data_IF_058175734761
#
_entry.id   IF_058175734761
#
_cell.length_a   1.000
_cell.length_b   1.000
_cell.length_c   1.000
_cell.angle_alpha   90.00
_cell.angle_beta   90.00
_cell.angle_gamma   90.00
#
_symmetry.space_group_name_H-M   'P 1'
#
loop_
_entity.id
_entity.type
_entity.pdbx_description
1 polymer ?
#
# COMPACT_ATOMS: atom_id res chain seq x y z
N UNK A 1 -26.07 -22.85 -6.07
CA UNK A 1 -24.24 -22.50 -6.41
C UNK A 1 -23.85 -21.84 -4.83
N UNK A 2 -23.11 -22.06 -4.34
CA UNK A 2 -22.58 -20.74 -3.39
C UNK A 2 -21.67 -20.02 -4.11
N UNK A 3 -21.61 -18.90 -4.10
CA UNK A 3 -20.68 -17.93 -4.75
C UNK A 3 -19.44 -18.32 -4.24
N UNK A 4 -18.29 -18.48 -5.45
CA UNK A 4 -16.95 -18.75 -4.96
C UNK A 4 -16.35 -17.42 -4.39
N UNK A 5 -16.01 -17.18 -3.29
CA UNK A 5 -14.96 -15.95 -2.59
C UNK A 5 -13.91 -16.66 -2.45
N UNK A 6 -12.74 -15.44 -3.00
CA UNK A 6 -11.66 -15.42 -3.04
C UNK A 6 -11.05 -14.81 -1.72
N UNK A 7 -10.07 -15.33 -0.96
CA UNK A 7 -9.05 -14.80 0.50
C UNK A 7 -8.06 -14.79 0.04
N UNK A 8 -7.63 -13.63 -0.16
CA UNK A 8 -6.04 -13.27 0.35
C UNK A 8 -5.35 -12.93 1.41
N UNK A 9 -4.16 -13.80 1.42
CA UNK A 9 -3.59 -13.46 2.66
C UNK A 9 -2.40 -12.68 2.16
N UNK A 10 -1.91 -11.76 2.49
CA UNK A 10 -0.55 -10.88 2.19
C UNK A 10 0.20 -11.00 3.57
N UNK A 11 1.02 -11.80 2.96
CA UNK A 11 2.29 -12.04 4.35
C UNK A 11 2.91 -10.64 4.94
N UNK A 12 3.35 -10.75 5.56
CA UNK A 12 3.97 -9.27 6.38
C UNK A 12 5.91 -9.40 5.59
N UNK A 13 6.19 -8.48 5.27
CA UNK A 13 7.37 -7.74 5.58
C UNK A 13 8.47 -8.62 6.52
N UNK A 14 9.32 -9.17 6.10
CA UNK A 14 10.54 -9.00 7.39
C UNK A 14 10.06 -9.38 8.74
N UNK A 15 9.10 -9.66 8.85
CA UNK A 15 8.50 -9.71 10.55
C UNK A 15 8.34 -11.10 11.16
N UNK A 16 8.93 -11.39 12.58
CA UNK A 16 8.99 -12.44 13.19
C UNK A 16 7.97 -13.57 12.65
N UNK A 17 8.55 -14.79 13.15
CA UNK A 17 7.63 -16.04 12.05
C UNK A 17 6.77 -16.30 13.59
N UNK A 18 6.09 -15.47 14.21
CA UNK A 18 4.65 -15.40 14.71
C UNK A 18 3.71 -14.78 13.70
N UNK A 19 3.92 -14.06 12.81
CA UNK A 19 3.30 -13.72 12.24
C UNK A 19 2.79 -14.53 10.80
N UNK A 20 4.05 -14.32 10.29
CA UNK A 20 3.77 -15.30 9.09
C UNK A 20 3.39 -16.75 9.82
N UNK A 21 3.17 -17.75 10.81
CA UNK A 21 2.66 -18.48 11.42
C UNK A 21 1.08 -18.49 11.70
N UNK A 22 1.02 -17.19 12.33
CA UNK A 22 -0.44 -16.75 12.30
C UNK A 22 -1.26 -16.78 10.98
N UNK A 23 -0.63 -16.37 10.05
CA UNK A 23 -1.06 -15.96 8.48
C UNK A 23 -1.46 -17.28 7.59
N UNK A 24 -0.39 -18.59 8.23
CA UNK A 24 -0.58 -19.86 7.14
C UNK A 24 -1.49 -20.31 8.52
N UNK A 25 -1.81 -20.78 9.60
CA UNK A 25 -2.50 -21.12 10.47
C UNK A 25 -4.11 -20.66 10.11
N UNK A 26 -4.33 -18.89 9.58
CA UNK A 26 -5.43 -18.78 8.99
C UNK A 26 -5.69 -19.13 7.84
N UNK A 27 -4.99 -19.58 6.93
CA UNK A 27 -5.08 -19.84 5.40
C UNK A 27 -5.26 -21.32 5.60
N UNK A 28 -4.96 -22.28 6.63
CA UNK A 28 -5.01 -23.47 6.20
C UNK A 28 -6.82 -23.74 7.28
N UNK A 29 -7.03 -23.04 7.88
CA UNK A 29 -8.71 -22.87 8.20
C UNK A 29 -9.15 -22.31 7.03
N UNK A 30 -9.10 -21.64 6.55
CA UNK A 30 -10.10 -20.57 5.34
C UNK A 30 -10.16 -21.65 4.23
N UNK A 31 -9.15 -22.35 3.79
CA UNK A 31 -9.11 -23.29 2.63
C UNK A 31 -9.81 -24.57 2.87
N UNK A 32 -10.14 -24.87 4.49
CA UNK A 32 -11.03 -26.26 5.02
C UNK A 32 -12.45 -25.80 4.49
N UNK A 33 -12.86 -24.44 4.41
CA UNK A 33 -14.33 -23.80 4.50
C UNK A 33 -14.57 -24.01 2.55
N UNK A 34 -15.74 -25.03 2.34
CA UNK A 34 -16.42 -25.01 0.97
C UNK A 34 -16.79 -23.65 0.16
N UNK A 35 -16.14 -23.66 -0.91
CA UNK A 35 -16.53 -22.66 -1.44
C UNK A 35 -15.28 -21.55 -1.45
N UNK A 36 -14.26 -21.48 -0.87
CA UNK A 36 -13.40 -20.31 -0.36
C UNK A 36 -12.11 -20.43 -1.42
N UNK A 37 -11.37 -20.00 -2.10
CA UNK A 37 -10.01 -20.21 -2.39
C UNK A 37 -9.47 -19.13 -1.56
N UNK A 38 -8.16 -19.83 -1.27
CA UNK A 38 -7.39 -19.27 -0.76
C UNK A 38 -6.16 -19.52 -1.20
N UNK A 39 -5.24 -17.73 -1.07
CA UNK A 39 -3.83 -17.43 -2.09
C UNK A 39 -3.08 -16.76 -0.89
N UNK A 40 -1.50 -16.96 -1.24
CA UNK A 40 -0.88 -16.56 -0.58
C UNK A 40 -0.22 -15.20 -0.98
N UNK A 41 0.19 -13.84 -0.89
CA UNK A 41 1.11 -13.53 -1.25
C UNK A 41 1.98 -12.63 -0.65
N UNK A 42 2.91 -12.19 -1.03
CA UNK A 42 4.03 -11.51 -0.67
C UNK A 42 3.22 -9.78 0.37
N UNK A 43 4.38 -9.35 0.67
CA UNK A 43 3.31 -8.26 1.63
C UNK A 43 3.18 -6.82 0.56
N UNK A 44 1.36 -6.74 0.35
CA UNK A 44 0.67 -6.32 -0.60
C UNK A 44 1.26 -4.90 -0.72
N UNK A 45 1.84 -4.11 -0.44
CA UNK A 45 1.85 -3.14 -0.43
C UNK A 45 3.62 -3.27 -1.31
N UNK A 46 4.09 -3.46 -1.09
CA UNK A 46 5.12 -3.81 -1.73
C UNK A 46 5.06 -4.50 -3.43
N UNK A 47 4.11 -5.28 -3.69
CA UNK A 47 3.66 -5.65 -4.68
C UNK A 47 3.99 -4.83 -6.23
N UNK A 48 4.83 -5.90 -7.12
CA UNK A 48 5.17 -5.00 -8.15
C UNK A 48 3.65 -4.35 -8.86
N UNK A 49 3.63 -3.07 -9.50
CA UNK A 49 2.00 -2.66 -9.86
C UNK A 49 1.94 -3.65 -11.21
N UNK A 50 2.87 -4.43 -12.04
CA UNK A 50 2.58 -5.42 -13.13
C UNK A 50 3.39 -6.97 -12.51
N UNK A 51 3.38 -6.79 -11.53
CA UNK A 51 4.19 -8.02 -10.80
C UNK A 51 3.03 -9.44 -11.40
N UNK A 52 3.35 -10.73 -10.93
CA UNK A 52 2.26 -11.67 -10.87
C UNK A 52 1.45 -11.65 -10.02
N UNK A 53 1.08 -11.23 -8.48
CA UNK A 53 0.04 -11.30 -7.95
C UNK A 53 -0.40 -10.36 -8.15
N UNK A 54 0.17 -9.33 -8.47
CA UNK A 54 -0.90 -8.15 -8.91
C UNK A 54 -2.09 -8.32 -10.54
N UNK A 55 -1.62 -9.02 -11.38
CA UNK A 55 -2.13 -9.25 -12.59
C UNK A 55 -3.02 -10.10 -12.34
N UNK A 56 -3.12 -11.13 -11.32
CA UNK A 56 -3.84 -12.09 -10.74
C UNK A 56 -5.28 -11.76 -9.97
N UNK A 57 -4.46 -10.20 -9.11
CA UNK A 57 -5.66 -9.80 -8.31
C UNK A 57 -6.52 -9.22 -9.41
N UNK A 58 -5.93 -7.93 -10.21
CA UNK A 58 -6.94 -7.98 -11.37
C UNK A 58 -8.14 -8.69 -11.95
N UNK A 59 -7.02 -10.10 -12.65
CA UNK A 59 -7.99 -10.83 -13.58
C UNK A 59 -9.40 -11.34 -12.34
N UNK A 60 -9.27 -11.58 -10.95
CA UNK A 60 -10.70 -11.46 -10.03
C UNK A 60 -12.09 -10.91 -10.39
N UNK A 61 -12.78 -11.57 -10.86
CA UNK A 61 -14.29 -11.02 -10.47
C UNK A 61 -15.16 -11.00 -9.75
N UNK A 62 -14.56 -12.42 -8.79
CA UNK A 62 -15.59 -12.28 -7.94
C UNK A 62 -15.34 -11.63 -6.21
N UNK A 63 -15.96 -12.05 -5.83
CA UNK A 63 -15.78 -10.99 -4.30
C UNK A 63 -14.59 -11.56 -3.35
N UNK A 64 -13.94 -11.34 -2.60
CA UNK A 64 -12.42 -10.88 -2.11
C UNK A 64 -11.95 -10.63 -0.75
N UNK A 65 -11.56 -11.08 -0.11
CA UNK A 65 -11.72 -11.12 1.57
C UNK A 65 -10.03 -10.88 1.63
N UNK A 66 -9.56 -9.99 2.09
CA UNK A 66 -8.07 -9.27 2.07
C UNK A 66 -7.53 -9.59 3.31
N UNK A 67 -6.44 -10.20 4.26
CA UNK A 67 -6.08 -10.50 5.21
C UNK A 67 -4.34 -10.15 4.91
N UNK A 68 -4.04 -8.64 5.34
CA UNK A 68 -3.14 -7.87 5.42
C UNK A 68 -2.72 -7.45 6.66
N UNK A 69 -1.31 -7.28 6.89
CA UNK A 69 -0.52 -6.25 8.09
C UNK A 69 -0.80 -4.80 7.69
N UNK A 70 -1.95 -4.48 7.23
CA UNK A 70 -2.03 -3.03 7.03
C UNK A 70 -3.94 -2.83 7.54
N UNK A 71 -3.86 -1.51 7.71
CA UNK A 71 -5.17 -1.02 7.99
C UNK A 71 -6.16 -1.40 6.54
N UNK A 72 -7.61 -1.83 7.33
CA UNK A 72 -8.35 -2.11 6.41
C UNK A 72 -8.70 -1.12 5.07
N UNK A 73 -8.89 0.31 5.91
CA UNK A 73 -8.19 1.34 4.97
C UNK A 73 -7.50 1.50 4.18
N UNK A 74 -5.92 1.50 4.05
CA UNK A 74 -5.16 1.50 3.45
C UNK A 74 -4.98 0.50 2.45
N UNK A 75 -5.80 -0.72 3.13
CA UNK A 75 -5.08 -1.79 2.02
C UNK A 75 -6.52 -2.05 0.83
N UNK A 76 -7.48 -1.06 1.11
CA UNK A 76 -8.58 -0.95 0.50
C UNK A 76 -8.00 -0.41 -0.55
N UNK A 77 -7.45 0.94 -0.54
CA UNK A 77 -7.00 1.65 -1.60
C UNK A 77 -5.81 1.97 -2.05
N UNK A 78 -4.98 0.69 -1.58
CA UNK A 78 -3.62 0.29 -2.42
C UNK A 78 -4.65 -0.91 -3.37
N UNK A 79 -5.21 -1.86 -3.61
CA UNK A 79 -6.12 -2.63 -4.00
C UNK A 79 -6.43 -1.67 -5.05
N UNK A 80 -7.21 -0.29 -4.66
CA UNK A 80 -7.69 0.64 -5.87
C UNK A 80 -6.62 1.12 -6.57
N UNK A 81 -5.66 1.71 -6.24
CA UNK A 81 -4.61 2.46 -6.92
C UNK A 81 -4.32 1.34 -7.50
N UNK A 82 -3.89 -0.16 -7.78
CA UNK A 82 -3.78 -1.04 -8.13
C UNK A 82 -4.64 -1.45 -9.37
N UNK A 83 -5.91 -1.02 -9.67
CA UNK A 83 -7.27 -1.32 -10.16
C UNK A 83 -7.89 -2.51 -9.68
N UNK A 84 -6.94 -3.07 -8.82
CA UNK A 84 -7.95 -4.07 -7.98
C UNK A 84 -9.50 -3.80 -7.33
N UNK A 85 -10.48 -3.08 -8.04
CA UNK A 85 -11.62 -2.11 -7.70
C UNK A 85 -13.24 -3.18 -6.98
N UNK A 86 -13.82 -2.66 -5.94
CA UNK A 86 -14.66 -2.89 -5.43
C UNK A 86 -15.34 -2.38 -4.22
N UNK A 87 -16.55 -3.04 -3.88
CA UNK A 87 -17.22 -2.04 -2.84
C UNK A 87 -16.35 -2.54 -1.48
N UNK A 88 -15.95 -1.35 -0.51
CA UNK A 88 -15.63 -1.70 0.72
C UNK A 88 -16.42 -2.45 1.65
N UNK A 89 -16.56 -4.04 1.94
CA UNK A 89 -17.65 -4.45 3.18
C UNK A 89 -16.82 -4.34 4.21
N UNK A 90 -18.27 -4.72 4.94
CA UNK A 90 -18.07 -3.92 6.82
C UNK A 90 -16.86 -5.25 7.54
N UNK A 91 -16.14 -4.86 7.97
CA UNK A 91 -15.55 -5.82 9.19
C UNK A 91 -15.23 -4.76 10.52
N UNK A 92 -15.03 -5.63 11.73
CA UNK A 92 -15.86 -5.78 12.97
C UNK A 92 -14.51 -4.24 13.05
N UNK A 93 -13.43 -3.47 12.43
CA UNK A 93 -12.46 -2.73 12.53
C UNK A 93 -12.74 -1.75 11.85
N UNK A 94 -14.14 -1.60 10.82
CA UNK A 94 -14.28 -0.71 10.13
C UNK A 94 -15.21 0.24 11.04
N UNK A 95 -15.30 1.88 11.40
CA UNK A 95 -16.29 2.58 12.28
C UNK A 95 -17.89 2.38 11.47
N UNK A 96 -18.48 2.09 12.27
CA UNK A 96 -20.08 1.86 11.52
C UNK A 96 -20.49 3.41 10.48
N UNK A 97 -19.71 4.57 10.41
CA UNK A 97 -20.19 5.74 10.29
C UNK A 97 -19.53 5.48 8.61
N UNK A 98 -18.41 4.82 8.23
CA UNK A 98 -17.51 4.61 7.50
C UNK A 98 -18.85 3.00 6.76
N UNK A 99 -19.72 3.89 6.54
CA UNK A 99 -20.65 2.93 5.80
C UNK A 99 -20.27 2.90 4.02
N UNK A 100 -20.60 1.50 3.14
CA UNK A 100 -20.39 1.30 2.24
C UNK A 100 -21.22 2.46 0.89
N UNK A 101 -22.30 3.70 1.18
CA UNK A 101 -22.24 4.64 0.29
C UNK A 101 -20.90 5.57 0.49
N UNK A 102 -20.89 5.61 1.57
CA UNK A 102 -19.26 6.81 1.46
C UNK A 102 -18.42 6.39 0.52
N UNK A 103 -18.38 4.91 0.38
CA UNK A 103 -17.13 4.93 -0.54
C UNK A 103 -17.44 4.48 -1.95
N UNK A 104 -18.53 5.28 -1.96
CA UNK A 104 -18.83 5.46 -3.90
C UNK A 104 -18.75 6.67 -4.25
N UNK A 105 -18.32 7.27 -3.67
CA UNK A 105 -18.29 8.89 -3.55
C UNK A 105 -17.69 9.60 -5.32
N UNK A 106 -17.81 10.40 -5.40
CA UNK A 106 -17.89 10.78 -6.90
C UNK A 106 -16.34 11.00 -7.39
N UNK A 107 -15.64 10.72 -7.21
CA UNK A 107 -13.61 10.86 -6.97
C UNK A 107 -13.74 9.18 -7.91
N UNK A 108 -14.73 8.64 -7.73
CA UNK A 108 -13.80 6.86 -8.47
C UNK A 108 -13.88 7.11 -9.97
N UNK A 109 -12.51 7.10 -10.56
CA UNK A 109 -12.32 6.70 -12.11
C UNK A 109 -13.25 5.39 -12.71
N UNK A 110 -14.56 5.36 -13.20
CA UNK A 110 -14.87 4.33 -14.09
C UNK A 110 -16.01 3.74 -12.70
N UNK A 111 -16.95 2.72 -13.78
CA UNK A 111 -17.98 2.09 -13.34
C UNK A 111 -17.40 1.21 -11.45
N UNK A 112 -18.06 1.06 -10.54
CA UNK A 112 -17.68 0.56 -9.18
C UNK A 112 -17.84 -1.12 -9.67
N UNK A 113 -17.03 -2.03 -9.94
CA UNK A 113 -17.81 -3.47 -9.71
C UNK A 113 -18.64 -3.61 -8.94
N UNK A 114 -19.39 -4.40 -9.59
CA UNK A 114 -20.46 -5.01 -8.08
C UNK A 114 -19.69 -6.18 -7.14
N UNK A 115 -18.34 -6.38 -7.12
CA UNK A 115 -17.59 -6.99 -5.62
C UNK A 115 -17.80 -6.49 -4.57
N UNK A 116 -17.55 -6.75 -3.56
CA UNK A 116 -17.45 -6.53 -2.49
C UNK A 116 -16.00 -7.32 -2.23
N UNK A 117 -15.45 -6.32 -1.11
CA UNK A 117 -13.75 -6.11 -0.52
C UNK A 117 -13.40 -6.40 0.58
N UNK A 118 -13.65 -7.40 1.23
CA UNK A 118 -13.56 -7.16 2.71
C UNK A 118 -11.89 -6.99 3.09
N UNK A 119 -11.62 -5.98 3.89
CA UNK A 119 -10.15 -5.76 4.14
C UNK A 119 -10.50 -5.80 6.03
N UNK A 120 -9.62 -7.00 6.20
CA UNK A 120 -8.84 -7.16 7.50
C UNK A 120 -7.07 -6.65 8.04
N UNK A 121 -7.51 -6.02 9.01
CA UNK A 121 -5.92 -6.58 9.73
C UNK A 121 -5.36 -7.66 10.91
N UNK A 122 -4.31 -7.97 9.78
CA UNK A 122 -3.86 -8.84 10.43
C UNK A 122 -3.27 -9.13 12.02
N UNK A 123 -2.62 -7.88 12.44
CA UNK A 123 -2.80 -6.91 13.77
C UNK A 123 -3.24 -6.59 14.53
N UNK A 124 -4.52 -6.90 14.21
CA UNK A 124 -5.55 -6.56 14.75
C UNK A 124 -5.60 -7.79 15.98
N UNK A 125 -5.58 -9.12 15.19
CA UNK A 125 -6.06 -10.60 15.92
C UNK A 125 -4.62 -11.42 16.35
N UNK A 126 -5.46 -12.03 17.58
CA UNK A 126 -4.10 -12.62 18.25
C UNK A 126 -4.69 -14.00 18.08
N UNK A 127 -6.20 -14.61 18.28
CA UNK A 127 -6.32 -15.79 17.76
C UNK A 127 -6.86 -15.78 16.44
N UNK A 128 -6.72 -16.89 15.49
CA UNK A 128 -6.95 -17.35 14.36
C UNK A 128 -8.08 -17.74 14.03
N UNK A 129 -8.97 -18.23 15.23
CA UNK A 129 -10.08 -19.07 15.17
C UNK A 129 -11.14 -17.35 15.52
N UNK A 130 -10.81 -16.84 16.00
CA UNK A 130 -11.51 -15.15 16.11
C UNK A 130 -11.87 -14.74 14.63
N UNK A 131 -10.26 -14.56 13.92
CA UNK A 131 -10.25 -14.02 12.71
C UNK A 131 -11.06 -14.89 11.35
N UNK A 132 -11.01 -16.32 11.72
CA UNK A 132 -11.70 -16.85 10.88
C UNK A 132 -13.45 -17.02 11.07
N UNK A 133 -13.83 -16.47 11.89
CA UNK A 133 -15.08 -16.67 12.55
C UNK A 133 -15.25 -15.41 12.02
N UNK A 134 -14.64 -14.18 12.18
CA UNK A 134 -15.24 -12.96 11.82
C UNK A 134 -14.91 -12.74 10.31
N UNK A 135 -14.49 -13.31 9.52
CA UNK A 135 -14.37 -13.39 8.31
C UNK A 135 -16.05 -14.20 7.58
N UNK A 136 -15.68 -15.55 8.12
CA UNK A 136 -16.97 -16.21 7.60
C UNK A 136 -18.51 -15.20 8.11
N UNK A 137 -18.60 -14.82 8.90
CA UNK A 137 -19.67 -13.59 9.43
C UNK A 137 -19.59 -12.47 8.53
N UNK A 138 -18.63 -11.62 7.60
CA UNK A 138 -18.48 -10.52 7.02
C UNK A 138 -18.69 -11.07 5.28
N UNK A 139 -18.85 -12.44 5.04
CA UNK A 139 -19.33 -12.50 4.07
C UNK A 139 -20.85 -13.89 4.19
N UNK A 140 -21.21 -13.43 4.92
CA UNK A 140 -22.10 -13.89 4.94
C UNK A 140 -22.58 -16.05 5.89
N UNK A 141 -21.60 -16.20 5.60
CA UNK A 141 -21.13 -17.27 5.99
C UNK A 141 -21.55 -17.97 7.54
N UNK A 142 -21.52 -17.00 8.55
CA UNK A 142 -21.45 -17.53 9.80
C UNK A 142 -22.56 -18.48 10.57
N UNK A 143 -21.76 -19.47 11.32
CA UNK A 143 -22.51 -20.18 11.87
C UNK A 143 -22.00 -21.45 10.84
N UNK A 144 -21.35 -21.67 9.87
CA UNK A 144 -20.41 -22.49 9.56
C UNK A 144 -19.28 -23.64 10.43
N UNK A 145 -19.55 -24.31 10.86
CA UNK A 145 -18.90 -25.02 12.03
C UNK A 145 -17.14 -25.23 11.53
N UNK A 146 -16.44 -24.39 11.71
CA UNK A 146 -15.03 -24.47 11.36
C UNK A 146 -14.56 -26.26 11.77
N UNK A 147 -13.54 -26.27 10.99
CA UNK A 147 -13.34 -28.00 11.55
C UNK A 147 -12.67 -27.62 12.95
N UNK A 148 -13.70 -28.00 14.03
CA UNK A 148 -12.67 -28.38 15.22
C UNK A 148 -11.15 -29.27 15.30
N UNK A 149 -10.21 -28.96 15.51
CA UNK A 149 -8.62 -28.91 16.17
C UNK A 149 -8.98 -30.93 16.02
N UNK A 150 -8.45 -31.85 15.30
CA UNK A 150 -7.35 -32.75 15.37
C UNK A 150 -6.36 -32.06 15.53
N UNK A 151 -5.53 -32.32 16.97
CA UNK A 151 -4.44 -31.34 17.56
C UNK A 151 -3.23 -31.65 16.55
N UNK A 152 -2.78 -30.54 16.02
CA UNK A 152 -1.22 -30.53 15.18
C UNK A 152 -0.44 -29.50 16.68
N UNK A 153 -0.34 -30.68 17.49
CA UNK A 153 1.14 -30.51 18.20
C UNK A 153 2.55 -30.49 17.22
N UNK A 154 3.04 -29.80 17.17
CA UNK A 154 4.44 -30.13 16.58
C UNK A 154 4.59 -30.00 15.08
N UNK A 155 5.03 -29.05 14.67
CA UNK A 155 5.69 -29.29 13.05
C UNK A 155 5.41 -30.54 12.25
N UNK A 156 4.19 -30.30 11.46
CA UNK A 156 3.74 -30.95 10.45
C UNK A 156 4.05 -30.05 8.97
N UNK A 157 5.18 -29.47 8.68
CA UNK A 157 5.65 -29.54 7.08
C UNK A 157 5.51 -30.48 6.26
N UNK A 158 4.33 -31.28 6.18
CA UNK A 158 4.52 -32.26 5.11
C UNK A 158 3.85 -32.02 3.68
N UNK A 159 3.84 -33.02 3.19
CA UNK A 159 3.83 -31.96 1.57
C UNK A 159 2.04 -32.66 1.74
N UNK A 160 1.36 -32.75 2.28
CA UNK A 160 -0.43 -32.85 1.96
C UNK A 160 -0.82 -31.34 2.34
N UNK A 161 -0.05 -30.69 3.08
CA UNK A 161 -0.68 -29.51 4.02
C UNK A 161 -0.85 -27.78 2.73
N UNK A 162 0.62 -28.27 1.73
CA UNK A 162 0.92 -27.13 0.35
C UNK A 162 -0.36 -27.58 -0.42
N UNK A 163 -0.92 -28.26 -0.67
CA UNK A 163 -2.22 -28.52 -1.52
C UNK A 163 -3.34 -27.52 -1.33
N UNK A 164 -3.62 -27.28 0.13
CA UNK A 164 -4.84 -26.14 0.46
C UNK A 164 -5.23 -24.87 0.11
N UNK A 165 -3.69 -24.61 -0.33
CA UNK A 165 -3.70 -23.03 -0.99
C UNK A 165 -3.06 -22.77 -1.84
N UNK A 166 -3.37 -21.35 -3.16
CA UNK A 166 -2.42 -21.35 -4.15
C UNK A 166 -1.25 -20.03 -2.92
N UNK A 167 0.14 -20.33 -3.83
CA UNK A 167 1.21 -19.46 -3.08
C UNK A 167 1.72 -18.60 -4.43
N UNK A 168 1.68 -17.29 -4.83
CA UNK A 168 2.46 -16.36 -5.51
C UNK A 168 3.42 -15.87 -4.92
N UNK A 169 4.64 -16.29 -5.42
CA UNK A 169 5.77 -15.81 -4.74
C UNK A 169 6.51 -14.94 -6.01
N UNK A 170 6.81 -14.12 -5.56
CA UNK A 170 7.54 -12.71 -6.19
C UNK A 170 8.50 -11.76 -5.83
N UNK A 171 9.58 -11.80 -6.20
CA UNK A 171 10.29 -10.54 -5.49
C UNK A 171 10.16 -9.62 -5.26
N UNK A 172 10.38 -8.91 -3.78
CA UNK A 172 9.45 -8.00 -3.54
C UNK A 172 10.63 -7.19 -2.97
N UNK A 173 10.65 -5.72 -2.84
CA UNK A 173 11.61 -4.73 -2.20
C UNK A 173 10.62 -3.94 -1.22
N UNK A 174 11.14 -3.47 -0.86
CA UNK A 174 10.32 -2.34 0.62
C UNK A 174 10.22 -1.46 -0.30
N UNK A 175 8.93 -0.88 -0.33
CA UNK A 175 8.35 -0.05 -1.17
C UNK A 175 7.64 1.22 -0.17
N UNK A 176 7.94 3.14 -0.41
CA UNK A 176 7.59 3.37 -0.07
C UNK A 176 7.18 4.65 -1.35
N UNK A 177 5.51 4.51 -0.86
CA UNK A 177 4.50 5.91 -1.81
C UNK A 177 3.80 6.43 -0.96
N UNK A 178 2.98 7.31 -1.42
CA UNK A 178 1.60 7.75 -0.91
C UNK A 178 0.49 6.72 -1.43
N UNK A 179 -0.97 6.82 -1.09
CA UNK A 179 -2.02 5.93 -1.13
C UNK A 179 -3.07 7.18 -1.02
N UNK A 180 -3.69 7.47 -1.82
CA UNK A 180 -4.68 8.30 -1.80
C UNK A 180 -6.32 7.85 -1.60
N UNK A 181 -7.04 8.23 -0.28
CA UNK A 181 -8.26 8.36 -0.28
C UNK A 181 -9.19 8.82 -1.27
N UNK A 182 -9.69 8.49 -1.67
CA UNK A 182 -10.25 9.37 -2.93
C UNK A 182 -12.10 9.78 -2.19
N UNK A 183 -12.26 9.31 -1.14
CA UNK A 183 -13.58 9.68 -0.57
C UNK A 183 -13.41 10.73 0.45
N UNK A 184 -12.29 11.19 1.18
CA UNK A 184 -12.06 11.73 1.82
C UNK A 184 -10.60 13.09 1.05
N UNK A 185 -10.45 12.78 -0.09
CA UNK A 185 -9.82 13.70 -0.93
C UNK A 185 -10.82 15.26 -1.60
N UNK A 186 -10.29 15.96 -1.24
CA UNK A 186 -11.48 17.13 -1.88
C UNK A 186 -10.87 18.02 -2.69
N UNK A 187 -9.73 17.13 -3.84
CA UNK A 187 -8.80 18.11 -4.67
C UNK A 187 -8.27 19.14 -5.00
N UNK A 188 -7.92 19.52 -3.26
CA UNK A 188 -7.35 20.92 -3.01
C UNK A 188 -5.81 21.05 -3.84
N UNK A 189 -4.82 20.16 -4.16
CA UNK A 189 -3.82 20.10 -5.48
C UNK A 189 -2.83 20.50 -4.39
N UNK A 190 -3.15 20.64 -2.77
CA UNK A 190 -1.81 20.60 -2.08
C UNK A 190 -0.37 19.49 -1.71
N UNK A 191 -0.90 18.45 -2.19
CA UNK A 191 -0.06 17.47 -2.09
C UNK A 191 0.81 17.19 -3.64
N UNK A 192 0.28 17.88 -4.43
CA UNK A 192 0.85 18.44 -5.79
C UNK A 192 1.75 19.42 -5.96
N UNK A 193 1.61 20.54 -5.27
CA UNK A 193 1.83 21.58 -4.76
C UNK A 193 3.30 21.44 -4.01
N UNK A 194 2.47 20.84 -3.05
CA UNK A 194 3.94 20.77 -1.99
C UNK A 194 5.50 19.25 -2.10
N UNK A 195 4.83 18.94 -3.24
CA UNK A 195 5.46 17.38 -3.49
C UNK A 195 7.03 18.41 -4.53
N UNK A 196 8.03 18.09 -4.00
CA UNK A 196 10.01 17.98 -4.86
C UNK A 196 9.78 17.38 -5.14
N UNK A 197 9.25 15.94 -5.31
CA UNK A 197 10.07 14.86 -5.68
C UNK A 197 9.14 14.16 -7.14
N UNK A 198 7.97 15.14 -7.25
CA UNK A 198 7.09 15.18 -8.58
C UNK A 198 6.23 13.97 -8.78
N UNK A 199 6.37 12.90 -7.78
CA UNK A 199 5.23 12.03 -7.21
C UNK A 199 3.88 12.38 -8.03
N UNK A 200 3.41 13.25 -7.98
CA UNK A 200 1.75 13.34 -8.33
C UNK A 200 1.88 13.96 -9.52
N UNK A 201 0.47 14.20 -10.13
CA UNK A 201 -0.21 14.06 -11.40
C UNK A 201 -1.17 14.58 -11.21
N UNK A 202 -1.99 15.04 -12.08
CA UNK A 202 -3.70 15.26 -12.44
C UNK A 202 -4.31 14.63 -13.59
N UNK A 203 -5.40 13.78 -13.40
CA UNK A 203 -5.96 13.44 -14.39
C UNK A 203 -6.53 14.38 -15.21
N UNK A 204 -7.61 13.23 -15.96
CA UNK A 204 -8.43 14.28 -16.76
C UNK A 204 -9.52 15.16 -16.42
N UNK A 205 -9.65 15.18 -15.24
CA UNK A 205 -10.60 16.13 -14.81
C UNK A 205 -10.08 16.95 -13.32
N UNK A 206 -8.72 17.20 -13.86
CA UNK A 206 -8.02 18.31 -13.43
C UNK A 206 -7.29 17.40 -11.56
N UNK A 207 -7.78 16.67 -11.14
CA UNK A 207 -7.58 15.46 -9.59
C UNK A 207 -6.56 15.16 -9.30
N UNK A 208 -5.77 14.78 -8.42
CA UNK A 208 -4.51 14.86 -7.95
C UNK A 208 -4.63 13.44 -7.92
N UNK A 209 -3.24 12.86 -8.78
CA UNK A 209 -2.79 11.24 -8.84
C UNK A 209 -1.67 11.08 -8.68
N UNK A 210 -1.18 10.18 -7.97
CA UNK A 210 0.10 8.64 -7.70
C UNK A 210 0.39 8.76 -9.03
N UNK A 211 1.68 9.45 -9.76
CA UNK A 211 1.96 9.14 -10.78
C UNK A 211 3.12 8.66 -11.15
N UNK A 212 3.84 8.79 -10.58
CA UNK A 212 5.91 8.34 -10.08
C UNK A 212 5.66 7.90 -8.84
N UNK A 213 4.90 7.12 -8.23
CA UNK A 213 5.17 6.22 -7.11
C UNK A 213 6.64 6.06 -6.32
N UNK A 214 7.48 5.80 -7.76
CA UNK A 214 9.11 5.47 -7.61
C UNK A 214 9.57 6.22 -7.26
N UNK A 215 9.41 8.04 -7.54
CA UNK A 215 10.02 9.27 -7.15
C UNK A 215 10.07 9.32 -5.84
N UNK A 216 9.17 8.78 -4.90
CA UNK A 216 9.02 9.21 -3.21
C UNK A 216 10.05 8.76 -3.17
N UNK A 217 10.18 9.67 -2.20
CA UNK A 217 11.41 9.84 -1.51
C UNK A 217 11.32 8.62 0.25
N UNK A 218 11.78 7.55 0.37
CA UNK A 218 11.25 6.48 1.06
C UNK A 218 11.56 7.59 2.75
N UNK A 219 10.77 7.67 3.66
CA UNK A 219 10.62 7.43 4.66
C UNK A 219 10.15 9.15 5.01
N UNK A 220 9.63 9.98 3.96
CA UNK A 220 9.17 11.21 3.64
C UNK A 220 7.62 11.48 3.63
N UNK A 221 6.60 11.57 4.89
CA UNK A 221 5.15 11.09 4.76
C UNK A 221 4.72 12.66 4.67
N UNK A 222 5.62 14.06 4.27
CA UNK A 222 5.21 15.58 4.04
C UNK A 222 3.99 15.14 3.61
N UNK A 223 3.42 15.23 2.44
CA UNK A 223 2.39 15.13 1.93
C UNK A 223 1.41 14.72 2.43
N UNK A 224 0.85 14.08 3.46
CA UNK A 224 0.59 13.59 4.57
C UNK A 224 0.06 14.30 5.50
N UNK A 225 1.10 15.18 6.01
CA UNK A 225 1.16 15.77 7.10
C UNK A 225 0.43 17.44 6.67
N UNK A 226 0.27 17.94 5.05
CA UNK A 226 -0.30 18.86 4.77
C UNK A 226 -1.37 18.19 4.08
N UNK A 227 -2.00 17.07 4.10
CA UNK A 227 -3.06 17.08 3.77
C UNK A 227 -4.86 17.66 4.36
N UNK A 228 -5.37 18.44 4.05
CA UNK A 228 -6.34 19.13 4.76
C UNK A 228 -7.25 18.38 4.96
N UNK A 229 -7.33 16.99 4.36
CA UNK A 229 -8.49 16.15 4.36
C UNK A 229 -7.94 15.00 4.87
N UNK A 230 -6.61 14.87 5.30
CA UNK A 230 -6.34 13.43 5.81
C UNK A 230 -6.96 12.38 4.84
N UNK A 231 -6.49 12.98 3.30
CA UNK A 231 -6.52 11.62 2.17
C UNK A 231 -5.56 11.21 2.34
N UNK A 232 -4.03 11.20 1.99
CA UNK A 232 -2.92 10.86 1.56
C UNK A 232 -2.66 9.44 3.00
N UNK A 233 -1.92 8.43 2.89
CA UNK A 233 -1.79 7.36 3.96
C UNK A 233 -0.30 6.93 3.05
N UNK A 234 0.41 6.19 4.25
CA UNK A 234 1.32 6.16 3.85
C UNK A 234 1.96 4.50 4.30
N UNK A 235 1.19 3.17 3.81
CA UNK A 235 0.43 2.27 4.61
C UNK A 235 1.73 1.53 5.87
N UNK A 236 2.82 1.84 5.70
CA UNK A 236 3.87 1.39 6.57
C UNK A 236 4.37 2.61 7.40
N UNK A 237 3.88 3.54 7.29
CA UNK A 237 4.41 4.36 8.70
C UNK A 237 4.13 4.60 9.88
N UNK A 238 5.22 4.66 10.76
CA UNK A 238 4.44 4.00 12.30
C UNK A 238 3.20 5.14 13.05
N UNK A 239 3.16 5.56 12.53
CA UNK A 239 2.66 6.86 12.83
C UNK A 239 0.43 6.18 12.81
N UNK A 240 0.08 5.76 12.98
CA UNK A 240 -1.32 4.91 12.55
C UNK A 240 -2.15 6.39 11.99
N UNK A 241 -2.64 7.40 12.34
CA UNK A 241 -2.89 8.80 11.45
C UNK A 241 -2.67 8.48 9.92
N UNK A 242 -0.94 8.56 9.58
CA UNK A 242 -0.35 8.33 7.99
C UNK A 242 -0.72 7.32 7.82
N UNK A 243 -0.28 6.14 9.08
CA UNK A 243 -0.59 4.85 8.20
C UNK A 243 -1.98 4.55 7.66
N UNK A 244 -3.00 4.77 7.75
CA UNK A 244 -4.89 4.73 7.55
C UNK A 244 -5.47 4.51 8.77
N UNK A 245 -5.50 4.30 10.12
CA UNK A 245 -5.99 3.87 10.81
C UNK A 245 -6.82 4.80 10.78
N UNK A 246 -8.51 4.64 10.63
CA UNK A 246 -9.31 5.41 10.53
C UNK A 246 -9.90 5.85 12.31
N UNK A 247 -9.38 5.72 12.78
CA UNK A 247 -9.88 6.37 14.09
C UNK A 247 -8.87 7.05 14.91
N UNK A 248 -7.54 7.15 14.26
CA UNK A 248 -6.34 7.68 14.72
C UNK A 248 -6.29 9.15 13.71
N UNK A 249 -6.93 8.60 12.39
CA UNK A 249 -6.77 9.92 11.08
C UNK A 249 -8.04 11.45 11.64
N UNK A 250 -9.25 10.56 12.32
CA UNK A 250 -10.29 11.58 12.59
C UNK A 250 -9.90 12.48 14.40
N UNK A 251 -8.96 11.71 14.84
CA UNK A 251 -7.79 12.56 16.12
C UNK A 251 -7.21 13.50 15.70
N UNK A 252 -6.37 13.13 14.48
CA UNK A 252 -5.24 14.15 14.22
C UNK A 252 -5.74 15.46 13.51
N UNK A 253 -6.89 15.41 12.83
CA UNK A 253 -7.80 16.54 12.74
C UNK A 253 -7.93 17.23 14.13
N UNK A 254 -8.50 16.85 15.13
CA UNK A 254 -8.05 17.53 16.57
C UNK A 254 -7.12 18.18 16.57
N UNK A 255 -6.80 19.03 16.82
CA UNK A 255 -5.41 20.01 17.40
C UNK A 255 -4.84 19.29 18.06
N UNK A 256 -3.64 18.69 17.61
CA UNK A 256 -2.60 18.22 18.62
C UNK A 256 -1.87 19.22 19.50
N UNK A 257 -2.91 19.52 20.66
CA UNK A 257 -2.34 20.61 21.73
C UNK A 257 -0.63 20.47 21.97
N UNK A 258 -0.33 18.93 21.91
CA UNK A 258 1.32 18.67 21.77
C UNK A 258 1.89 19.85 20.97
N UNK A 259 1.62 19.48 19.82
CA UNK A 259 2.01 20.14 18.36
C UNK A 259 2.09 21.67 18.67
N UNK A 260 0.96 22.36 18.85
CA UNK A 260 0.73 23.73 18.95
C UNK A 260 1.34 24.14 20.25
N UNK A 261 1.53 23.14 21.41
CA UNK A 261 2.56 24.02 22.29
C UNK A 261 4.04 23.81 22.34
N UNK A 262 4.48 23.20 21.09
CA UNK A 262 5.81 23.25 20.52
C UNK A 262 6.13 24.18 19.79
N UNK A 263 4.76 25.26 19.13
CA UNK A 263 4.79 26.21 17.93
C UNK A 263 4.88 25.45 16.44
N UNK A 264 5.07 24.55 16.34
CA UNK A 264 5.13 23.38 14.86
C UNK A 264 3.64 23.70 14.32
N UNK A 265 3.53 24.45 13.46
CA UNK A 265 2.57 24.11 12.15
C UNK A 265 2.62 22.37 11.61
N UNK A 266 1.85 22.25 10.52
CA UNK A 266 1.41 21.12 9.80
C UNK A 266 2.59 21.21 8.84
N UNK A 267 2.86 22.84 8.52
CA UNK A 267 3.83 22.65 7.19
C UNK A 267 5.37 22.60 7.56
N UNK A 268 5.66 23.29 8.62
CA UNK A 268 6.96 23.20 9.41
C UNK A 268 7.21 22.12 9.75
N UNK A 269 6.03 20.93 10.15
CA UNK A 269 6.43 18.94 10.81
C UNK A 269 6.70 19.04 9.53
N UNK A 270 6.05 18.98 8.47
CA UNK A 270 5.93 18.44 7.16
C UNK A 270 7.45 18.66 6.83
N UNK A 271 7.73 20.13 6.77
CA UNK A 271 9.04 20.67 6.25
C UNK A 271 9.82 19.72 7.06
N UNK A 272 9.94 19.34 8.07
CA UNK A 272 11.17 19.16 8.82
C UNK A 272 11.16 17.27 8.73
N UNK A 273 10.30 16.92 8.75
CA UNK A 273 10.26 15.23 8.03
C UNK A 273 10.81 15.04 6.40
N UNK A 274 10.41 15.99 6.10
CA UNK A 274 11.20 16.08 4.68
C UNK A 274 12.79 16.46 5.01
N UNK A 275 12.99 17.03 5.42
CA UNK A 275 14.50 17.49 5.57
C UNK A 275 15.52 16.66 5.84
N UNK A 276 14.85 15.59 7.07
CA UNK A 276 15.10 14.25 7.68
C UNK A 276 15.47 13.27 6.93
N UNK A 277 14.08 13.16 5.54
CA UNK A 277 14.66 12.09 4.66
C UNK A 277 15.54 12.41 3.77
N UNK A 278 15.63 13.46 3.50
CA UNK A 278 17.19 14.08 2.34
C UNK A 278 18.03 14.00 3.02
N UNK A 279 18.45 13.98 4.36
CA UNK A 279 19.70 13.32 5.11
C UNK A 279 19.83 12.23 5.44
N UNK A 280 19.10 11.16 5.14
CA UNK A 280 18.94 9.66 5.71
C UNK A 280 19.43 9.44 4.03
N UNK A 281 20.52 8.57 4.57
CA UNK A 281 21.29 7.45 4.08
C UNK A 281 20.21 6.65 2.78
N UNK A 282 20.51 6.94 1.90
CA UNK A 282 19.85 5.87 1.10
C UNK A 282 19.65 4.86 1.44
N UNK A 283 18.82 3.99 1.80
CA UNK A 283 18.80 2.65 1.22
C UNK A 283 19.44 1.80 0.47
N UNK A 284 20.23 0.75 1.21
CA UNK A 284 21.61 -0.17 0.24
C UNK A 284 21.33 -0.11 -0.93
N UNK A 285 21.51 -0.02 -1.99
CA UNK A 285 20.39 -0.56 -3.21
C UNK A 285 20.74 -2.29 -3.21
N UNK A 286 19.36 -2.43 -3.93
CA UNK A 286 19.57 -4.00 -4.27
C UNK A 286 20.69 -4.35 -5.07
N UNK A 287 21.36 -5.80 -4.61
CA UNK A 287 22.48 -6.06 -5.16
C UNK A 287 21.87 -6.27 -6.51
N UNK A 288 22.74 -5.16 -7.46
CA UNK A 288 22.82 -5.17 -9.02
C UNK A 288 22.71 -6.78 -9.44
N UNK A 289 21.40 -6.76 -10.18
CA UNK A 289 21.11 -7.82 -11.16
C UNK A 289 22.57 -8.41 -12.11
N UNK A 290 22.51 -9.16 -12.06
CA UNK A 290 24.43 -9.37 -12.96
C UNK A 290 23.96 -8.67 -14.54
N UNK A 291 24.99 -7.84 -14.84
CA UNK A 291 24.70 -7.33 -16.25
C UNK A 291 24.78 -8.39 -17.18
N UNK A 292 23.78 -8.67 -18.23
CA UNK A 292 24.69 -9.16 -19.19
C UNK A 292 26.14 -9.00 -19.87
N UNK A 293 26.58 -9.95 -20.70
CA UNK A 293 27.91 -9.77 -20.66
C UNK A 293 28.12 -8.64 -21.85
N UNK A 294 28.99 -7.48 -21.76
CA UNK A 294 29.35 -6.14 -22.80
C UNK A 294 29.93 -6.95 -23.93
N UNK A 295 29.53 -6.33 -25.04
CA UNK A 295 30.26 -6.86 -26.28
C UNK A 295 31.62 -6.32 -26.09
N UNK A 296 32.67 -6.66 -26.89
CA UNK A 296 34.33 -6.13 -26.94
C UNK A 296 34.44 -5.10 -27.26
N UNK A 297 35.20 -4.36 -26.65
CA UNK A 297 35.45 -2.71 -27.43
C UNK A 297 35.88 -3.00 -28.83
N UNK A 298 35.15 -1.87 -29.21
CA UNK A 298 35.43 -1.56 -30.75
C UNK A 298 36.81 -0.47 -30.71
N UNK A 299 37.93 -0.83 -30.97
CA UNK A 299 39.14 -0.21 -31.45
C UNK A 299 38.64 1.08 -32.39
N UNK A 300 39.64 2.36 -31.46
CA UNK A 300 39.66 3.45 -31.95
C UNK A 300 38.84 4.42 -33.60
N UNK A 301 38.61 5.39 -32.86
CA UNK A 301 38.75 6.84 -34.11
C UNK A 301 38.88 7.97 -32.88
N UNK A 302 40.16 8.35 -33.31
CA UNK A 302 40.49 9.84 -32.87
C UNK A 302 39.58 10.94 -33.17
N UNK A 303 39.69 11.91 -31.84
CA UNK A 303 39.66 13.08 -32.21
C UNK A 303 38.64 14.09 -32.49
N UNK A 304 37.62 14.60 -31.28
CA UNK A 304 37.69 16.04 -31.40
C UNK A 304 37.03 16.38 -29.70
N UNK A 305 38.21 17.46 -29.60
CA UNK A 305 38.05 18.04 -28.18
C UNK A 305 36.99 18.95 -27.96
N UNK A 306 36.31 18.48 -26.92
CA UNK A 306 34.87 19.83 -26.64
C UNK A 306 35.15 20.29 -25.50
N UNK A 307 35.25 21.65 -25.58
CA UNK A 307 35.49 22.55 -24.70
C UNK A 307 34.57 22.83 -23.70
N UNK A 308 34.73 22.38 -22.67
CA UNK A 308 33.69 22.43 -21.48
C UNK A 308 33.41 23.92 -21.36
N UNK A 309 32.64 24.36 -21.75
CA UNK A 309 31.82 25.78 -21.46
C UNK A 309 31.80 25.74 -19.82
N UNK A 310 32.28 26.58 -19.25
CA UNK A 310 32.10 27.09 -18.15
C UNK A 310 30.99 27.90 -17.47
N UNK A 311 30.54 26.87 -16.62
CA UNK A 311 29.02 27.57 -16.48
C UNK A 311 29.33 29.19 -15.56
N UNK A 312 30.25 29.24 -14.87
CA UNK A 312 30.61 30.52 -14.22
C UNK A 312 30.08 32.17 -15.58
N UNK A 313 30.74 31.49 -16.68
CA UNK A 313 30.25 32.80 -17.90
C UNK A 313 28.56 32.84 -18.22
N UNK A 314 27.83 31.46 -18.09
CA UNK A 314 26.78 31.80 -18.49
C UNK A 314 25.66 32.35 -17.64
N UNK A 315 26.50 32.40 -16.37
CA UNK A 315 25.58 33.69 -15.25
C UNK A 315 25.84 34.83 -15.39
N UNK A 316 26.71 35.34 -15.77
CA UNK A 316 27.06 36.52 -16.51
C UNK A 316 26.54 37.30 -17.71
N UNK A 317 26.14 36.22 -18.54
CA UNK A 317 25.07 36.81 -19.58
C UNK A 317 23.67 37.24 -19.24
N UNK A 318 23.13 36.21 -18.24
CA UNK A 318 21.68 36.49 -17.89
C UNK A 318 20.86 37.94 -17.57
N UNK A 319 22.25 38.45 -16.30
CA UNK A 319 22.63 39.66 -15.69
C UNK A 319 22.36 40.69 -16.38
N UNK A 320 22.83 40.78 -17.45
CA UNK A 320 22.84 41.89 -18.76
C UNK A 320 21.56 41.80 -19.73
N UNK A 321 20.79 41.11 -19.69
CA UNK A 321 19.03 41.23 -19.76
C UNK A 321 18.20 41.95 -19.18
N UNK A 322 17.89 43.57 -19.06
CA UNK A 322 17.24 44.29 -18.71
C UNK A 322 15.62 43.52 -19.49
N UNK A 323 15.37 43.54 -18.90
CA UNK A 323 13.52 42.98 -19.48
C UNK A 323 12.83 43.61 -17.78
#
# INVERSE_FOLDING_TARGET
MTAQVQVLISRPPGEPQSLDGFARTVAYRLAAVPGLKVTLVPHLYDLAPDGPAMQYLRGLQTDLVVLAALYPRAAFWVLDACGVRGRLGRTPSLAEEETLEALTGPHRQGPTPQRTLWCFDLRAYFDPELLVQEVLVAIGRGGLPVAAEKGISGSQTGPAAEAAWHEIAEATSSRWYPVIDFQQCNDCLECLNFCLFGVYGVDKADRPKVEHPEACRPGCPACARICPAGAIMFPQHGDPAIAGDPHAARQALRLDLSQVLRGLGPAELAALERARALNADPPAAPPAEPQPPQPPPSDSLSGASAQLVDLDTLVDDVDKLDL
#
